data_IF_463206353440
#
_entry.id   IF_463206353440
#
_cell.length_a   1.000
_cell.length_b   1.000
_cell.length_c   1.000
_cell.angle_alpha   90.00
_cell.angle_beta   90.00
_cell.angle_gamma   90.00
#
_symmetry.space_group_name_H-M   'P 1'
#
loop_
_entity.id
_entity.type
_entity.pdbx_description
1 polymer ?
#
# COMPACT_ATOMS: atom_id res chain seq x y z
N UNK A 1 2.62 9.55 -15.85
CA UNK A 1 1.31 8.62 -16.51
C UNK A 1 0.84 8.58 -17.75
N UNK A 2 1.21 9.88 -18.68
CA UNK A 2 0.96 9.80 -20.11
C UNK A 2 1.60 8.53 -20.59
N UNK A 3 2.86 7.93 -20.49
CA UNK A 3 3.76 6.95 -21.21
C UNK A 3 2.55 5.51 -20.87
N UNK A 4 1.47 5.98 -19.76
CA UNK A 4 0.53 4.23 -20.11
C UNK A 4 -0.30 4.29 -20.79
N UNK A 5 -0.60 5.57 -21.11
CA UNK A 5 -2.18 5.34 -22.32
C UNK A 5 -1.59 5.38 -23.63
N UNK A 6 -0.58 5.97 -23.33
CA UNK A 6 0.49 5.73 -25.08
C UNK A 6 1.04 4.34 -24.98
N UNK A 7 1.31 3.66 -24.56
CA UNK A 7 2.04 2.15 -24.28
C UNK A 7 0.24 0.85 -24.45
N UNK A 8 -0.24 1.18 -23.43
CA UNK A 8 -1.65 0.54 -23.21
C UNK A 8 -2.53 0.63 -25.42
N UNK A 9 -2.60 1.64 -25.34
CA UNK A 9 -3.26 2.12 -26.91
C UNK A 9 -1.99 1.72 -27.54
N UNK A 10 -0.39 1.43 -27.87
CA UNK A 10 0.03 0.02 -28.75
C UNK A 10 0.21 -0.81 -28.45
N UNK A 11 -0.48 -1.71 -27.41
CA UNK A 11 -0.64 -3.26 -27.26
C UNK A 11 -1.67 -3.19 -27.39
N UNK A 12 -2.81 -2.90 -28.03
CA UNK A 12 -4.23 -2.97 -27.67
C UNK A 12 -4.75 -4.53 -28.34
N UNK A 13 -4.02 -4.90 -29.45
CA UNK A 13 -3.94 -6.27 -29.52
C UNK A 13 -3.78 -7.51 -28.50
N UNK A 14 -3.00 -6.86 -28.14
CA UNK A 14 -2.27 -7.75 -26.89
C UNK A 14 -3.21 -8.06 -25.46
N UNK A 15 -3.81 -7.11 -25.60
CA UNK A 15 -5.25 -6.63 -24.43
C UNK A 15 -5.87 -7.18 -24.60
N UNK A 16 -6.33 -7.17 -25.57
CA UNK A 16 -7.33 -8.10 -26.20
C UNK A 16 -7.46 -9.67 -26.55
N UNK A 17 -5.84 -9.77 -26.82
CA UNK A 17 -5.80 -11.54 -26.33
C UNK A 17 -6.10 -12.16 -24.85
N UNK A 18 -5.51 -10.79 -24.01
CA UNK A 18 -5.73 -11.27 -22.39
C UNK A 18 -6.73 -10.98 -21.83
N UNK A 19 -7.87 -10.71 -22.55
CA UNK A 19 -9.05 -10.24 -22.45
C UNK A 19 -9.20 -8.89 -21.53
N UNK A 20 -8.59 -8.10 -21.71
CA UNK A 20 -8.46 -6.71 -20.86
C UNK A 20 -8.51 -5.70 -21.78
N UNK A 21 -9.56 -4.92 -21.33
CA UNK A 21 -10.52 -3.70 -21.52
C UNK A 21 -9.86 -2.71 -21.32
N UNK A 22 -8.80 -1.84 -22.33
CA UNK A 22 -8.06 -0.20 -21.69
C UNK A 22 -9.64 0.55 -22.14
N UNK A 23 -9.97 1.55 -21.06
CA UNK A 23 -11.17 2.06 -21.02
C UNK A 23 -11.28 3.04 -20.70
N UNK A 24 -10.10 5.02 -21.65
CA UNK A 24 -10.09 6.18 -21.49
C UNK A 24 -10.89 7.04 -20.68
N UNK A 25 -11.20 6.98 -19.92
CA UNK A 25 -12.06 7.62 -18.98
C UNK A 25 -12.45 9.11 -19.65
N UNK A 26 -13.45 9.45 -19.26
CA UNK A 26 -13.77 11.38 -19.83
C UNK A 26 -12.98 11.84 -18.80
N UNK A 27 -12.97 11.66 -17.33
CA UNK A 27 -12.54 12.18 -16.18
C UNK A 27 -12.23 11.25 -15.05
N UNK A 28 -11.86 11.70 -14.39
CA UNK A 28 -11.40 10.56 -13.23
C UNK A 28 -12.31 10.17 -12.20
N UNK A 29 -13.24 10.86 -12.15
CA UNK A 29 -14.78 10.54 -11.38
C UNK A 29 -15.75 9.30 -12.02
N UNK A 30 -15.98 9.95 -13.35
CA UNK A 30 -16.53 8.72 -14.31
C UNK A 30 -15.59 7.36 -14.34
N UNK A 31 -14.28 7.78 -14.46
CA UNK A 31 -13.44 6.25 -14.54
C UNK A 31 -13.69 5.32 -13.44
N UNK A 32 -13.87 6.13 -11.96
CA UNK A 32 -13.88 5.69 -11.27
C UNK A 32 -14.85 5.27 -10.87
N UNK A 33 -15.98 5.82 -11.07
CA UNK A 33 -17.75 5.22 -11.43
C UNK A 33 -17.92 4.03 -12.31
N UNK A 34 -17.09 3.92 -13.31
CA UNK A 34 -16.81 2.68 -13.95
C UNK A 34 -16.63 1.60 -13.26
N UNK A 35 -15.41 1.54 -12.47
CA UNK A 35 -14.51 0.36 -12.19
C UNK A 35 -15.71 0.42 -11.27
N UNK A 36 -16.60 1.33 -10.29
CA UNK A 36 -17.31 0.73 -9.27
C UNK A 36 -18.45 -0.06 -9.79
N UNK A 37 -18.83 0.06 -11.10
CA UNK A 37 -19.74 -0.88 -11.88
C UNK A 37 -19.27 -1.96 -12.19
N UNK A 38 -18.12 -2.31 -12.23
CA UNK A 38 -17.11 -3.66 -12.32
C UNK A 38 -17.53 -4.45 -11.85
N UNK A 39 -17.47 -4.06 -9.99
CA UNK A 39 -17.80 -4.90 -8.93
C UNK A 39 -18.81 -5.19 -8.74
N UNK A 40 -20.14 -4.91 -9.49
CA UNK A 40 -21.34 -5.41 -8.91
C UNK A 40 -21.70 -6.83 -10.15
N UNK A 41 -20.82 -7.35 -10.44
CA UNK A 41 -21.29 -8.78 -11.20
C UNK A 41 -22.10 -9.74 -10.88
N UNK A 42 -21.78 -9.61 -9.29
CA UNK A 42 -22.55 -10.82 -8.23
C UNK A 42 -23.97 -10.47 -7.93
N UNK A 43 -24.14 -9.05 -8.64
CA UNK A 43 -25.85 -8.55 -8.46
C UNK A 43 -26.71 -9.02 -9.09
N UNK A 44 -26.26 -9.67 -10.41
CA UNK A 44 -27.50 -10.29 -11.77
C UNK A 44 -26.44 -11.23 -12.19
N UNK A 45 -27.93 -11.88 -12.58
CA UNK A 45 -27.29 -13.75 -12.51
C UNK A 45 -27.27 -13.46 -14.14
N UNK A 46 -27.34 -12.59 -14.92
CA UNK A 46 -26.66 -12.73 -16.08
C UNK A 46 -25.26 -12.32 -16.62
N UNK A 47 -24.44 -11.64 -16.13
CA UNK A 47 -23.12 -11.14 -15.73
C UNK A 47 -22.45 -12.51 -16.61
N UNK A 48 -21.60 -12.25 -17.36
CA UNK A 48 -20.60 -12.86 -18.34
C UNK A 48 -19.45 -13.45 -18.03
N UNK A 49 -19.11 -12.84 -16.74
CA UNK A 49 -17.82 -13.05 -15.84
C UNK A 49 -18.43 -12.96 -14.78
N UNK A 50 -17.76 -14.28 -14.31
CA UNK A 50 -17.65 -14.65 -12.34
C UNK A 50 -17.15 -13.54 -11.31
N UNK A 51 -16.26 -12.67 -12.03
CA UNK A 51 -15.57 -11.65 -11.19
C UNK A 51 -14.79 -10.32 -12.23
N UNK A 52 -14.09 -9.22 -12.14
CA UNK A 52 -13.60 -7.91 -12.40
C UNK A 52 -12.36 -7.86 -12.13
N UNK A 53 -11.31 -7.34 -12.72
CA UNK A 53 -9.94 -6.91 -12.47
C UNK A 53 -10.39 -5.92 -12.89
N UNK A 54 -10.08 -4.74 -11.69
CA UNK A 54 -10.10 -2.98 -12.53
C UNK A 54 -8.68 -2.53 -11.63
N UNK A 55 -7.88 -2.07 -12.77
CA UNK A 55 -7.18 -0.66 -12.75
C UNK A 55 -7.71 0.71 -12.67
N UNK A 56 -7.32 1.54 -11.71
CA UNK A 56 -7.81 3.00 -12.33
C UNK A 56 -5.98 3.52 -11.77
N UNK A 57 -6.11 4.10 -12.87
CA UNK A 57 -4.46 5.16 -12.26
C UNK A 57 -4.92 6.82 -12.88
N UNK A 58 -4.56 7.40 -12.08
CA UNK A 58 -4.61 8.89 -12.02
C UNK A 58 -3.25 9.55 -11.05
N UNK A 59 -3.13 10.88 -11.31
CA UNK A 59 -2.69 11.74 -10.26
C UNK A 59 -3.27 11.95 -9.02
N UNK A 60 -3.07 12.40 -8.03
CA UNK A 60 -3.78 12.85 -7.12
C UNK A 60 -4.64 13.76 -6.93
N UNK A 61 -4.96 14.93 -7.71
CA UNK A 61 -5.74 15.92 -8.36
C UNK A 61 -6.52 14.61 -8.94
N UNK A 62 -6.35 13.98 -9.56
CA UNK A 62 -7.66 13.09 -10.14
C UNK A 62 -8.20 12.33 -8.86
N UNK A 63 -7.74 12.11 -7.95
CA UNK A 63 -8.04 11.09 -6.62
C UNK A 63 -9.09 12.12 -5.97
N UNK A 64 -8.50 13.24 -5.77
CA UNK A 64 -9.22 14.48 -5.16
C UNK A 64 -10.89 14.37 -5.61
N UNK A 65 -10.71 14.57 -7.20
CA UNK A 65 -11.99 14.99 -8.32
C UNK A 65 -12.90 13.60 -7.86
N UNK A 66 -12.43 12.30 -8.20
CA UNK A 66 -13.11 11.10 -7.46
C UNK A 66 -13.42 10.27 -6.32
N UNK A 67 -12.79 11.41 -5.47
CA UNK A 67 -12.90 10.66 -4.03
C UNK A 67 -14.21 10.26 -3.55
N UNK A 68 -15.29 11.09 -3.63
CA UNK A 68 -16.90 10.35 -3.32
C UNK A 68 -17.44 8.61 -4.20
N UNK A 69 -16.63 8.42 -5.50
CA UNK A 69 -17.15 7.42 -6.29
C UNK A 69 -15.96 6.37 -5.86
N UNK A 70 -14.75 6.72 -5.07
CA UNK A 70 -13.92 5.70 -4.45
C UNK A 70 -14.13 4.95 -3.42
N UNK A 71 -15.17 6.42 -2.34
CA UNK A 71 -15.32 5.89 -1.35
C UNK A 71 -16.76 4.72 -1.55
N UNK A 72 -17.58 5.57 -2.26
CA UNK A 72 -19.00 4.35 -2.16
C UNK A 72 -18.79 2.98 -2.72
N UNK A 73 -17.40 2.99 -3.98
CA UNK A 73 -17.17 1.79 -4.20
C UNK A 73 -16.31 0.90 -3.42
N UNK A 74 -15.36 1.48 -2.42
CA UNK A 74 -14.88 0.69 -1.21
C UNK A 74 -15.86 -0.11 -0.49
N UNK A 75 -16.70 0.96 -0.02
CA UNK A 75 -17.34 0.74 0.94
C UNK A 75 -18.15 -0.42 0.69
N UNK A 76 -18.78 -0.53 -0.37
CA UNK A 76 -19.47 -1.96 -1.28
C UNK A 76 -18.89 -2.64 -1.35
N UNK A 77 -17.18 -2.86 -1.51
CA UNK A 77 -16.53 -3.67 -1.26
C UNK A 77 -15.83 -3.97 -3.01
N UNK A 78 -15.13 -5.44 -2.81
CA UNK A 78 -15.05 -5.63 -4.43
C UNK A 78 -15.86 -7.16 -4.60
N UNK A 79 -16.10 -7.55 -5.92
CA UNK A 79 -16.88 -8.92 -5.78
C UNK A 79 -16.15 -9.80 -5.89
N UNK A 80 -16.71 -11.06 -5.64
CA UNK A 80 -16.16 -12.17 -4.94
C UNK A 80 -14.59 -12.83 -5.83
N UNK A 81 -14.72 -12.73 -7.13
CA UNK A 81 -13.69 -13.31 -7.99
C UNK A 81 -13.27 -12.08 -8.75
N UNK A 82 -13.40 -10.41 -8.31
CA UNK A 82 -13.25 -9.77 -8.85
C UNK A 82 -11.82 -8.32 -7.96
N UNK A 83 -11.46 -7.86 -7.89
CA UNK A 83 -10.42 -6.81 -7.54
C UNK A 83 -10.37 -5.41 -8.12
N UNK A 84 -9.85 -4.75 -7.03
CA UNK A 84 -9.68 -3.32 -7.16
C UNK A 84 -8.15 -2.93 -7.22
N UNK A 85 -7.05 -2.15 -8.00
CA UNK A 85 -6.29 -1.54 -7.69
C UNK A 85 -6.07 -0.24 -7.80
N UNK A 86 -6.22 0.83 -7.26
CA UNK A 86 -6.03 2.13 -7.53
C UNK A 86 -4.57 2.70 -7.15
N UNK A 87 -4.07 3.31 -8.37
CA UNK A 87 -2.74 3.74 -8.57
C UNK A 87 -2.78 5.30 -8.79
N UNK A 88 -2.14 6.29 -7.49
CA UNK A 88 -1.79 7.00 -7.69
C UNK A 88 -0.36 7.70 -7.77
N UNK A 89 -0.19 8.53 -9.03
CA UNK A 89 1.27 9.34 -9.13
C UNK A 89 1.04 9.83 -8.16
N UNK A 90 1.58 10.19 -7.28
CA UNK A 90 2.22 10.97 -5.91
C UNK A 90 3.22 12.19 -6.34
N UNK A 91 2.87 12.85 -6.36
CA UNK A 91 4.11 14.06 -6.84
C UNK A 91 4.51 14.63 -5.51
N UNK A 92 5.99 14.16 -4.69
CA UNK A 92 6.28 14.97 -3.10
C UNK A 92 7.20 16.21 -3.50
N UNK A 93 7.53 16.70 -4.42
CA UNK A 93 8.61 17.69 -5.28
C UNK A 93 7.95 18.25 -6.03
N UNK A 94 6.42 18.45 -6.34
CA UNK A 94 5.94 19.31 -7.06
C UNK A 94 6.20 19.45 -8.21
N UNK A 95 6.68 18.30 -9.19
CA UNK A 95 7.56 18.06 -10.54
C UNK A 95 6.81 18.15 -11.43
N UNK A 96 5.00 17.74 -11.38
CA UNK A 96 4.34 18.11 -12.00
C UNK A 96 2.51 18.30 -11.92
N UNK A 97 2.78 18.89 -10.39
CA UNK A 97 1.60 19.34 -9.97
C UNK A 97 1.82 20.65 -8.98
N UNK A 98 0.97 21.54 -8.65
CA UNK A 98 1.01 22.75 -8.02
C UNK A 98 1.37 22.99 -6.57
N UNK A 99 0.67 21.86 -5.95
CA UNK A 99 0.80 21.16 -4.55
C UNK A 99 1.46 19.81 -4.64
N UNK A 100 2.50 20.00 -3.41
CA UNK A 100 2.65 18.51 -2.88
C UNK A 100 2.14 17.60 -2.43
N UNK A 101 1.68 16.34 -3.45
CA UNK A 101 0.73 15.27 -3.12
C UNK A 101 1.20 13.93 -2.37
N UNK A 102 0.34 13.75 -1.71
CA UNK A 102 0.42 12.71 -0.25
C UNK A 102 -0.49 11.93 -0.40
N UNK A 103 -1.15 10.79 -1.00
CA UNK A 103 -2.46 10.09 -1.01
C UNK A 103 -2.77 9.33 0.54
N UNK A 104 -1.67 8.89 1.04
CA UNK A 104 -1.76 7.74 2.08
C UNK A 104 -2.68 7.78 3.00
N UNK A 105 -2.87 9.35 3.23
CA UNK A 105 -4.48 9.32 4.27
C UNK A 105 -5.18 9.61 4.22
N UNK A 106 -5.59 9.46 2.47
CA UNK A 106 -6.69 9.89 2.08
C UNK A 106 -7.27 8.48 1.62
N UNK A 107 -6.40 7.58 1.47
CA UNK A 107 -6.59 6.33 1.95
C UNK A 107 -6.80 5.56 3.03
N UNK A 108 -6.14 6.28 4.35
CA UNK A 108 -6.77 5.91 5.50
C UNK A 108 -7.82 6.17 5.72
N UNK A 109 -8.53 7.42 5.92
CA UNK A 109 -9.86 8.10 5.59
C UNK A 109 -10.92 7.12 4.59
N UNK A 110 -10.31 6.61 3.78
CA UNK A 110 -11.95 5.65 2.75
C UNK A 110 -11.31 4.00 3.47
N UNK A 111 -10.51 3.88 4.41
CA UNK A 111 -10.05 2.93 4.66
C UNK A 111 -10.21 1.49 3.76
N UNK A 112 -8.87 2.17 2.93
CA UNK A 112 -8.58 1.18 2.00
C UNK A 112 -6.65 1.01 2.30
N UNK A 113 -6.53 -0.51 2.49
CA UNK A 113 -5.17 -1.34 2.16
C UNK A 113 -4.20 -0.30 1.44
N UNK A 114 -2.98 -0.16 1.42
CA UNK A 114 -2.24 0.92 1.08
C UNK A 114 -0.95 0.00 0.71
N UNK A 115 -0.08 -0.09 -0.65
CA UNK A 115 1.10 -0.61 -0.91
C UNK A 115 1.46 0.47 -1.69
N UNK A 116 2.69 0.58 -0.79
CA UNK A 116 4.16 1.60 -1.31
C UNK A 116 4.99 0.90 -1.81
N UNK A 117 5.37 0.70 -3.11
CA UNK A 117 6.92 0.13 -4.04
C UNK A 117 7.89 0.97 -3.91
N UNK A 118 8.64 0.48 -3.24
CA UNK A 118 10.64 1.11 -3.31
C UNK A 118 10.97 1.47 -4.39
N UNK A 119 11.08 0.22 -5.75
CA UNK A 119 11.58 0.25 -7.14
C UNK A 119 10.82 -0.65 -7.93
N UNK A 120 11.00 -0.11 -9.10
CA UNK A 120 10.30 -0.75 -10.35
C UNK A 120 10.11 -2.06 -10.02
N UNK A 121 10.82 -2.96 -10.02
CA UNK A 121 10.71 -4.71 -9.16
C UNK A 121 9.34 -4.66 -8.62
N UNK A 122 9.65 -4.11 -7.43
CA UNK A 122 7.99 -4.15 -6.45
C UNK A 122 6.90 -3.53 -7.49
N UNK A 123 7.24 -2.48 -7.98
CA UNK A 123 6.00 -1.47 -8.43
C UNK A 123 5.00 -2.86 -9.29
N UNK A 124 5.73 -4.00 -9.64
CA UNK A 124 5.62 -5.18 -10.84
C UNK A 124 5.26 -6.00 -9.55
N UNK A 125 5.37 -6.21 -8.75
CA UNK A 125 5.53 -7.71 -7.78
C UNK A 125 4.18 -7.23 -6.82
N UNK A 126 4.09 -6.01 -6.12
CA UNK A 126 3.05 -5.06 -5.30
C UNK A 126 1.96 -5.43 -5.89
N UNK A 127 2.03 -5.01 -7.36
CA UNK A 127 0.81 -4.57 -8.30
C UNK A 127 0.21 -6.22 -8.08
N UNK A 128 0.47 -7.28 -8.31
CA UNK A 128 -0.08 -8.88 -8.30
C UNK A 128 -0.41 -9.20 -7.00
N UNK A 129 0.35 -8.61 -6.07
CA UNK A 129 -0.16 -8.49 -4.75
C UNK A 129 -1.41 -7.96 -4.00
N UNK A 130 -1.62 -6.61 -4.67
CA UNK A 130 -2.27 -5.32 -4.90
C UNK A 130 -3.55 -6.09 -4.96
N UNK A 131 -4.04 -6.63 -6.58
CA UNK A 131 -5.05 -7.19 -7.35
C UNK A 131 -5.30 -8.71 -5.82
N UNK A 132 -4.45 -9.39 -5.59
CA UNK A 132 -4.65 -10.53 -4.84
C UNK A 132 -5.22 -10.16 -3.48
N UNK A 133 -4.61 -9.19 -2.83
CA UNK A 133 -5.21 -8.49 -1.76
C UNK A 133 -6.18 -8.27 -1.37
N UNK A 134 -7.32 -7.17 -2.48
CA UNK A 134 -7.74 -7.08 -2.89
C UNK A 134 -9.28 -8.01 -3.12
N UNK A 135 -8.97 -9.24 -3.54
CA UNK A 135 -10.04 -10.03 -3.85
C UNK A 135 -10.27 -11.09 -2.74
N UNK A 136 -8.94 -10.81 -1.58
CA UNK A 136 -8.82 -11.65 -0.72
C UNK A 136 -9.70 -10.87 0.82
N UNK A 137 -9.53 -9.87 1.26
CA UNK A 137 -10.22 -9.18 2.08
C UNK A 137 -11.33 -8.29 1.84
N UNK A 138 -11.95 -8.14 0.19
CA UNK A 138 -13.09 -7.69 -0.05
C UNK A 138 -12.75 -6.02 -0.27
N UNK A 139 -11.70 -5.71 0.13
CA UNK A 139 -11.61 -3.76 -0.04
C UNK A 139 -10.69 -3.83 -1.44
N UNK A 140 -11.33 -2.10 -1.50
CA UNK A 140 -10.27 -2.10 -2.57
C UNK A 140 -8.97 -1.39 -2.61
N UNK A 141 -7.87 -1.34 -3.24
CA UNK A 141 -6.08 -1.17 -2.44
C UNK A 141 -5.81 -0.11 -3.66
N UNK A 142 -5.11 0.79 -2.56
CA UNK A 142 -4.31 1.99 -2.72
C UNK A 142 -2.93 1.33 -3.11
N UNK A 143 -2.67 2.44 -4.45
CA UNK A 143 -1.39 1.31 -4.61
C UNK A 143 -0.56 3.08 -4.81
N UNK A 144 0.41 3.82 -4.21
CA UNK A 144 1.21 4.70 -4.33
C UNK A 144 2.24 4.53 -5.28
N UNK A 145 2.64 5.22 -5.94
CA UNK A 145 3.26 5.44 -6.86
C UNK A 145 4.09 6.65 -7.01
N UNK A 146 5.79 6.99 -6.80
CA UNK A 146 6.15 8.28 -7.02
C UNK A 146 6.87 8.69 -8.38
N UNK A 147 7.38 9.44 -9.23
CA UNK A 147 8.21 9.66 -10.25
C UNK A 147 9.27 8.93 -9.90
N UNK A 148 10.10 9.27 -8.71
CA UNK A 148 11.44 8.56 -8.34
C UNK A 148 11.58 6.73 -8.82
N UNK A 149 10.06 6.19 -8.33
CA UNK A 149 10.48 4.45 -8.62
C UNK A 149 9.99 4.57 -10.16
N UNK A 150 8.73 5.32 -10.58
CA UNK A 150 8.34 4.96 -11.89
C UNK A 150 8.82 5.60 -13.18
N UNK A 151 9.45 6.47 -13.00
CA UNK A 151 10.38 7.07 -14.18
C UNK A 151 11.63 6.79 -14.16
N UNK A 152 12.19 5.29 -13.14
CA UNK A 152 13.49 4.85 -13.43
C UNK A 152 13.47 3.61 -14.17
N UNK A 153 14.51 3.16 -14.64
CA UNK A 153 14.83 2.10 -15.38
C UNK A 153 15.68 1.01 -14.68
N UNK A 154 15.43 -0.24 -14.87
CA UNK A 154 16.00 -1.46 -14.22
C UNK A 154 15.96 -2.42 -14.54
N UNK A 155 17.02 -3.33 -14.71
CA UNK A 155 16.79 -5.07 -15.45
C UNK A 155 16.02 -5.28 -13.91
N UNK A 156 14.49 -6.21 -14.25
CA UNK A 156 13.44 -7.10 -13.57
C UNK A 156 13.86 -8.14 -13.43
N UNK A 157 13.36 -9.16 -12.75
CA UNK A 157 12.81 -10.41 -13.26
C UNK A 157 11.52 -10.41 -13.40
N UNK A 158 11.20 -10.93 -14.99
CA UNK A 158 9.96 -11.24 -15.91
C UNK A 158 9.41 -12.29 -15.56
N UNK A 159 9.70 -13.28 -14.75
CA UNK A 159 9.26 -14.82 -14.38
C UNK A 159 7.78 -14.70 -13.88
N UNK A 160 6.68 -14.80 -14.93
CA UNK A 160 5.64 -14.81 -14.34
C UNK A 160 4.81 -15.72 -13.34
N UNK A 161 5.89 -16.61 -12.69
CA UNK A 161 5.76 -17.23 -11.34
C UNK A 161 7.16 -16.87 -10.33
N UNK A 162 7.51 -15.91 -10.59
CA UNK A 162 8.54 -14.98 -9.14
C UNK A 162 7.52 -15.15 -8.04
N UNK A 163 6.39 -14.18 -8.06
CA UNK A 163 5.68 -14.00 -7.11
C UNK A 163 4.83 -15.24 -7.14
N UNK A 164 5.26 -15.50 -5.85
CA UNK A 164 3.96 -16.61 -4.84
C UNK A 164 3.03 -16.05 -3.82
N UNK A 165 2.11 -16.05 -4.49
CA UNK A 165 0.86 -15.07 -3.39
C UNK A 165 0.50 -16.52 -2.12
N UNK A 166 0.71 -16.11 -1.13
CA UNK A 166 0.49 -17.13 -0.24
C UNK A 166 -0.94 -16.34 0.47
N UNK A 167 -2.36 -17.29 0.30
CA UNK A 167 -3.59 -16.98 1.47
C UNK A 167 -3.54 -17.73 2.27
N UNK A 168 -3.90 -17.02 3.75
CA UNK A 168 -3.95 -17.07 4.59
C UNK A 168 -5.08 -17.58 5.03
N UNK A 169 -5.72 -18.50 6.03
CA UNK A 169 -6.39 -18.67 6.45
C UNK A 169 -7.26 -17.86 7.45
N UNK A 170 -8.22 -17.63 7.28
CA UNK A 170 -8.92 -16.44 8.00
C UNK A 170 -10.46 -16.43 8.31
N UNK A 171 -10.91 -16.11 9.41
CA UNK A 171 -12.33 -15.95 9.77
C UNK A 171 -13.17 -15.11 9.26
N UNK A 172 -14.16 -15.69 8.38
CA UNK A 172 -14.90 -14.86 7.33
C UNK A 172 -16.24 -15.00 8.04
N UNK A 173 -17.01 -13.75 8.13
CA UNK A 173 -18.62 -14.11 8.22
C UNK A 173 -18.77 -14.90 7.36
N UNK A 174 -20.36 -15.91 8.01
CA UNK A 174 -21.26 -16.36 7.32
C UNK A 174 -21.30 -15.91 5.44
N UNK A 175 -21.47 -15.00 5.40
CA UNK A 175 -22.03 -14.01 4.25
C UNK A 175 -20.42 -13.64 3.29
N UNK A 176 -19.79 -13.52 3.88
CA UNK A 176 -17.98 -12.89 3.14
C UNK A 176 -17.97 -11.59 3.75
N UNK A 177 -17.01 -11.32 2.80
CA UNK A 177 -16.82 -9.57 3.05
C UNK A 177 -16.24 -8.81 1.43
N UNK A 178 -17.18 -9.80 0.22
CA UNK A 178 -17.47 -8.94 -0.77
C UNK A 178 -18.82 -7.88 -0.75
N UNK A 179 -19.01 -7.68 -2.23
CA UNK A 179 -20.02 -6.19 -2.11
C UNK A 179 -21.64 -7.41 -2.07
N UNK A 180 -22.18 -6.66 -1.41
CA UNK A 180 -23.94 -7.09 -1.53
C UNK A 180 -24.71 -5.91 -1.47
N UNK A 181 -25.62 -6.05 -2.64
CA UNK A 181 -26.52 -5.00 -2.56
C UNK A 181 -27.38 -4.48 -1.45
N UNK A 182 -27.78 -5.34 -0.39
CA UNK A 182 -28.68 -4.93 0.65
C UNK A 182 -28.09 -4.83 1.99
N UNK A 183 -26.61 -4.47 2.03
CA UNK A 183 -26.06 -3.91 3.02
C UNK A 183 -26.12 -2.50 3.25
N UNK A 184 -27.06 -2.02 4.44
CA UNK A 184 -26.84 -0.90 5.22
C UNK A 184 -25.76 0.03 5.30
N UNK A 185 -25.43 1.26 5.37
CA UNK A 185 -24.02 1.72 6.13
C UNK A 185 -23.18 1.31 6.89
N UNK A 186 -24.56 1.12 7.78
CA UNK A 186 -23.79 0.33 9.70
C UNK A 186 -23.28 -0.82 9.51
N UNK A 187 -23.68 -1.44 8.35
CA UNK A 187 -23.09 -3.33 8.16
C UNK A 187 -21.96 -3.16 7.24
N UNK A 188 -21.99 -1.93 6.28
CA UNK A 188 -20.71 -1.45 5.54
C UNK A 188 -19.46 -1.84 6.29
N UNK A 189 -19.93 -0.76 7.23
CA UNK A 189 -18.79 -0.26 7.95
C UNK A 189 -18.55 -1.04 9.19
N UNK A 190 -18.99 -1.94 9.28
CA UNK A 190 -18.67 -2.72 10.41
C UNK A 190 -17.86 -4.22 9.51
N UNK A 191 -17.91 -4.37 8.32
CA UNK A 191 -17.24 -5.14 7.50
C UNK A 191 -15.85 -5.18 7.33
N UNK A 192 -15.90 -3.46 6.87
CA UNK A 192 -14.45 -2.86 7.01
C UNK A 192 -13.92 -3.37 8.20
N UNK A 193 -14.10 -2.57 9.36
CA UNK A 193 -13.64 -2.65 10.41
C UNK A 193 -13.44 -3.75 11.16
N UNK A 194 -14.15 -5.17 11.13
CA UNK A 194 -14.26 -6.25 11.87
C UNK A 194 -13.57 -7.40 10.42
N UNK A 195 -13.54 -6.82 9.89
CA UNK A 195 -12.87 -8.31 8.73
C UNK A 195 -12.16 -7.81 7.28
N UNK A 196 -12.63 -6.64 6.83
CA UNK A 196 -11.53 -6.44 5.58
C UNK A 196 -10.38 -5.83 6.39
N UNK A 197 -10.03 -5.38 7.15
CA UNK A 197 -8.62 -4.34 7.49
C UNK A 197 -8.03 -5.52 8.10
N UNK A 198 -8.40 -6.42 9.13
CA UNK A 198 -8.14 -7.34 9.66
C UNK A 198 -7.21 -8.81 8.85
N UNK A 199 -8.16 -8.82 7.62
CA UNK A 199 -8.06 -9.78 6.68
C UNK A 199 -6.83 -9.08 5.59
N UNK A 200 -6.42 -8.00 5.24
CA UNK A 200 -5.68 -6.88 4.95
C UNK A 200 -4.33 -7.44 5.79
N UNK A 201 -4.63 -7.40 6.61
CA UNK A 201 -3.21 -7.06 8.05
C UNK A 201 -2.83 -9.02 8.00
N UNK A 202 -3.51 -9.76 8.07
CA UNK A 202 -3.21 -11.36 7.63
C UNK A 202 -2.57 -11.60 5.85
N UNK A 203 -3.32 -10.70 5.61
CA UNK A 203 -2.73 -11.21 3.57
C UNK A 203 -1.44 -10.91 4.34
N UNK A 204 -1.00 -9.22 4.80
CA UNK A 204 -0.05 -8.75 4.46
C UNK A 204 1.43 -9.59 5.63
N UNK A 205 0.75 -10.06 6.42
CA UNK A 205 1.79 -11.20 7.40
C UNK A 205 2.02 -12.00 6.51
N UNK A 206 0.81 -13.06 6.11
CA UNK A 206 1.53 -14.14 5.28
C UNK A 206 2.65 -14.24 4.10
N UNK A 207 2.42 -12.93 3.11
CA UNK A 207 3.16 -12.44 2.10
C UNK A 207 4.29 -11.69 2.12
N UNK A 208 4.46 -11.19 3.64
CA UNK A 208 5.91 -10.74 4.11
C UNK A 208 5.89 -9.45 3.29
N UNK A 209 5.10 -8.72 3.23
CA UNK A 209 4.62 -7.23 2.75
C UNK A 209 5.30 -6.07 3.86
N UNK A 210 5.31 -6.10 4.68
CA UNK A 210 6.12 -5.58 5.77
C UNK A 210 6.94 -6.92 6.46
N UNK A 211 8.26 -6.34 6.49
CA UNK A 211 9.81 -7.01 7.00
C UNK A 211 11.48 -6.55 7.58
N UNK A 212 11.80 -7.27 8.19
CA UNK A 212 12.88 -6.96 8.49
C UNK A 212 14.20 -7.06 7.42
N UNK A 213 14.19 -5.74 6.88
CA UNK A 213 15.38 -6.12 5.67
C UNK A 213 17.02 -5.69 5.78
N UNK A 214 17.45 -6.12 7.25
CA UNK A 214 18.56 -5.88 7.76
C UNK A 214 18.62 -5.78 8.88
N UNK A 215 18.72 -7.52 9.47
CA UNK A 215 18.43 -8.14 10.43
C UNK A 215 19.44 -7.72 11.00
N UNK A 216 19.80 -7.61 12.53
CA UNK A 216 20.90 -7.69 13.72
C UNK A 216 20.64 -8.62 14.89
N UNK A 217 21.64 -9.55 15.07
CA UNK A 217 21.92 -10.20 16.20
C UNK A 217 21.38 -9.48 17.78
N UNK A 218 21.99 -8.16 17.61
CA UNK A 218 21.69 -7.58 18.97
C UNK A 218 21.45 -6.23 17.83
N UNK A 219 20.03 -5.95 18.14
CA UNK A 219 19.94 -4.90 17.61
C UNK A 219 19.44 -3.53 18.76
N UNK A 220 20.03 -2.32 18.73
CA UNK A 220 19.68 -1.55 19.33
C UNK A 220 19.35 -0.06 18.78
N UNK A 221 19.16 -0.20 17.99
CA UNK A 221 18.69 0.91 16.84
C UNK A 221 17.75 0.35 15.66
N UNK A 222 16.66 0.71 16.16
CA UNK A 222 15.71 0.45 15.04
C UNK A 222 15.41 1.72 13.97
N UNK A 223 15.30 1.13 12.09
CA UNK A 223 15.22 2.20 10.92
C UNK A 223 13.34 1.84 10.79
N UNK A 224 12.51 2.65 11.05
CA UNK A 224 11.15 1.95 10.13
C UNK A 224 11.42 2.84 8.95
N UNK A 225 10.94 2.30 7.69
CA UNK A 225 10.93 3.43 6.25
C UNK A 225 9.91 2.45 5.64
N UNK A 226 9.33 3.35 4.59
CA UNK A 226 8.52 2.79 3.72
C UNK A 226 9.22 3.15 2.02
N UNK A 227 8.60 2.34 1.17
CA UNK A 227 8.51 2.92 -0.32
C UNK A 227 9.97 3.34 -0.55
N UNK A 228 9.76 4.56 -1.66
CA UNK A 228 11.23 5.61 -1.90
C UNK A 228 12.51 5.34 -0.92
N UNK A 229 11.68 6.30 0.56
CA UNK A 229 12.70 6.40 1.27
C UNK A 229 13.47 4.91 2.33
N UNK A 230 12.93 3.89 2.18
CA UNK A 230 13.97 2.59 2.12
C UNK A 230 15.13 2.59 1.37
N UNK A 231 15.11 2.99 0.30
CA UNK A 231 16.00 3.17 -0.85
C UNK A 231 17.29 4.42 -0.36
N UNK A 232 16.07 5.40 0.25
CA UNK A 232 17.22 6.82 0.41
C UNK A 232 17.70 6.53 1.89
N UNK A 233 17.37 5.43 2.74
CA UNK A 233 18.70 5.34 4.08
C UNK A 233 19.10 4.00 3.52
N UNK A 234 19.07 3.28 3.03
CA UNK A 234 19.96 1.88 2.45
C UNK A 234 21.31 2.85 1.94
N UNK A 235 20.79 3.72 0.35
CA UNK A 235 21.70 5.08 0.43
C UNK A 235 22.56 5.54 1.21
N UNK A 236 21.97 6.54 2.57
CA UNK A 236 22.69 6.98 3.27
C UNK A 236 23.44 6.27 3.81
N UNK A 237 23.58 4.73 4.50
CA UNK A 237 24.39 3.72 5.00
C UNK A 237 25.82 3.67 4.23
N UNK A 238 25.33 3.85 2.73
CA UNK A 238 26.25 3.61 1.83
C UNK A 238 27.16 4.62 1.85
N UNK A 239 26.91 6.10 1.91
CA UNK A 239 27.53 7.14 1.52
C UNK A 239 28.24 7.57 2.90
N UNK A 240 27.82 6.85 4.29
CA UNK A 240 28.37 6.67 5.90
C UNK A 240 29.79 5.86 5.43
N UNK A 241 29.65 5.19 4.22
CA UNK A 241 30.75 4.07 4.47
C UNK A 241 30.61 2.86 5.57
N UNK A 242 29.11 2.87 5.98
CA UNK A 242 28.55 1.22 6.50
C UNK A 242 27.90 -0.08 5.83
N UNK A 243 28.58 -0.91 5.53
CA UNK A 243 28.10 -2.25 4.56
C UNK A 243 26.79 -2.47 5.50
N UNK A 244 26.28 -4.01 4.92
CA UNK A 244 25.34 -4.30 5.92
C UNK A 244 25.62 -4.90 6.60
N UNK A 245 26.99 -5.72 7.03
CA UNK A 245 27.19 -6.36 8.30
C UNK A 245 27.94 -5.54 8.93
N UNK A 246 28.60 -4.05 8.94
CA UNK A 246 28.55 -3.18 9.83
C UNK A 246 27.63 -2.46 10.37
N UNK A 247 26.74 -2.49 9.79
CA UNK A 247 25.46 -1.84 10.32
C UNK A 247 24.73 -3.41 11.56
N UNK A 248 24.82 -4.74 11.15
CA UNK A 248 24.04 -5.50 11.76
C UNK A 248 25.24 -5.77 12.95
N UNK A 249 26.73 -5.42 12.89
CA UNK A 249 27.99 -5.70 14.26
C UNK A 249 27.42 -4.27 15.00
N UNK A 250 26.80 -2.77 14.36
CA UNK A 250 26.60 -1.44 15.15
C UNK A 250 25.10 -2.03 15.61
N UNK A 251 24.35 -3.12 15.84
CA UNK A 251 23.09 -3.21 16.10
C UNK A 251 22.17 -2.09 15.49
N UNK A 252 22.77 -1.89 14.16
CA UNK A 252 21.26 -1.11 13.23
C UNK A 252 20.21 -2.36 12.46
N UNK A 253 19.14 -2.29 12.91
CA UNK A 253 17.78 -3.09 12.00
C UNK A 253 17.20 -2.09 11.44
N UNK A 254 16.90 -2.84 9.92
CA UNK A 254 15.52 -2.15 9.50
C UNK A 254 14.15 -2.41 9.16
N UNK A 255 13.33 -1.91 9.52
CA UNK A 255 11.88 -2.71 9.42
C UNK A 255 11.58 -2.03 7.72
N UNK A 256 11.60 -2.56 6.41
CA UNK A 256 10.73 -2.19 5.47
C UNK A 256 8.97 -2.23 5.46
N UNK A 257 8.28 -1.31 5.33
CA UNK A 257 7.01 -1.43 5.67
C UNK A 257 6.70 -1.27 4.20
N UNK A 258 5.70 -2.42 3.18
CA UNK A 258 4.97 -2.48 1.82
C UNK A 258 3.93 -2.20 2.04
N UNK A 259 3.48 -2.25 3.39
CA UNK A 259 1.78 -2.20 3.57
C UNK A 259 1.67 -0.82 4.56
N UNK A 260 1.98 0.13 4.59
CA UNK A 260 1.49 1.09 5.48
C UNK A 260 0.51 1.41 6.25
N UNK A 261 -0.83 0.80 5.48
CA UNK A 261 -2.18 0.96 5.88
C UNK A 261 -2.70 -0.42 5.65
N UNK A 262 -3.76 -0.79 6.12
CA UNK A 262 -3.75 -0.51 7.72
C UNK A 262 -2.07 -0.85 8.76
N UNK A 263 -2.31 -0.16 9.89
CA UNK A 263 -0.83 -0.15 10.39
C UNK A 263 -0.98 -1.47 11.38
N UNK A 264 0.41 -2.25 10.86
CA UNK A 264 0.24 -3.49 11.60
C UNK A 264 1.12 -3.78 12.97
N UNK A 265 0.52 -3.43 13.96
CA UNK A 265 0.96 -2.63 15.65
C UNK A 265 1.24 -3.50 16.12
N UNK A 266 1.00 -5.29 15.59
CA UNK A 266 1.48 -6.65 16.12
C UNK A 266 3.19 -6.34 15.52
N UNK A 267 3.25 -6.37 14.34
CA UNK A 267 4.31 -6.15 13.67
C UNK A 267 5.62 -5.49 14.24
N UNK A 268 5.32 -3.79 14.34
CA UNK A 268 5.79 -2.97 15.25
C UNK A 268 5.87 -3.02 16.16
N UNK A 269 5.14 -3.35 17.44
CA UNK A 269 5.34 -3.99 18.44
C UNK A 269 6.45 -4.69 18.65
N UNK A 270 6.76 -5.96 17.76
CA UNK A 270 7.79 -6.56 18.06
C UNK A 270 8.96 -6.37 17.47
N UNK A 271 8.98 -5.65 16.40
CA UNK A 271 10.23 -5.02 16.14
C UNK A 271 10.35 -3.84 16.99
N UNK A 272 9.71 -3.16 17.77
CA UNK A 272 10.49 -2.43 18.63
C UNK A 272 11.19 -2.80 20.19
N UNK A 273 10.93 -4.21 20.40
CA UNK A 273 10.89 -4.77 21.15
C UNK A 273 12.40 -5.01 21.54
N UNK A 274 13.31 -4.55 22.86
CA UNK A 274 14.48 -4.51 23.03
C UNK A 274 15.44 -3.26 22.44
N UNK A 275 14.70 -2.38 21.57
CA UNK A 275 15.70 -1.18 21.14
C UNK A 275 15.81 -0.41 21.70
N UNK A 276 16.86 0.30 21.77
CA UNK A 276 16.80 1.96 22.72
C UNK A 276 16.51 3.03 21.51
N UNK A 277 16.27 2.88 20.85
CA UNK A 277 16.08 4.14 19.74
C UNK A 277 14.68 3.36 18.11
N UNK A 278 14.18 4.11 17.51
CA UNK A 278 13.68 3.79 16.48
C UNK A 278 13.71 5.21 16.11
N UNK A 279 14.42 5.30 14.57
CA UNK A 279 13.95 6.37 13.69
C UNK A 279 13.12 6.04 12.76
N UNK A 280 11.91 6.70 12.70
CA UNK A 280 11.24 6.99 11.35
C UNK A 280 11.44 7.30 10.35
N UNK A 281 11.83 7.16 8.80
CA UNK A 281 12.30 7.65 7.82
C UNK A 281 10.81 7.63 7.15
N UNK A 282 10.02 8.97 7.05
CA UNK A 282 8.91 8.71 5.80
C UNK A 282 8.88 10.21 4.77
N UNK A 283 8.02 10.16 4.14
CA UNK A 283 8.00 11.69 3.50
C UNK A 283 6.68 12.37 4.03
N UNK A 284 6.33 13.57 3.87
CA UNK A 284 5.41 14.54 4.20
C UNK A 284 4.08 14.20 5.09
N UNK A 285 3.82 13.02 5.12
CA UNK A 285 2.68 12.66 6.51
C UNK A 285 3.60 12.09 7.05
N UNK A 286 3.40 12.09 8.41
CA UNK A 286 3.28 10.65 9.99
C UNK A 286 2.67 9.82 10.15
N UNK A 287 2.51 8.93 8.93
CA UNK A 287 1.72 7.76 9.14
C UNK A 287 2.41 6.42 10.00
N UNK A 288 3.90 5.88 9.45
CA UNK A 288 4.39 5.21 10.11
C UNK A 288 5.23 5.54 11.25
N UNK A 289 5.04 7.13 11.71
CA UNK A 289 5.53 7.57 13.04
C UNK A 289 4.17 7.65 13.85
N UNK A 290 3.58 7.65 13.35
CA UNK A 290 2.01 7.77 14.38
C UNK A 290 1.36 5.94 14.42
N UNK A 291 1.85 5.16 13.89
CA UNK A 291 1.77 3.95 13.99
C UNK A 291 2.27 3.39 14.96
N UNK A 292 3.74 3.35 14.78
CA UNK A 292 4.73 3.40 15.83
C UNK A 292 4.49 3.24 16.94
N UNK A 293 4.41 4.97 17.28
CA UNK A 293 3.81 5.73 18.33
C UNK A 293 2.15 4.72 18.86
N UNK A 294 1.90 4.44 17.92
CA UNK A 294 0.62 3.63 18.88
C UNK A 294 1.08 2.28 19.24
N UNK A 295 1.77 1.72 18.37
CA UNK A 295 2.09 0.12 18.43
C UNK A 295 2.92 -0.21 20.18
N UNK A 296 4.06 1.28 20.29
CA UNK A 296 4.49 1.09 21.34
C UNK A 296 3.95 2.20 22.44
N UNK A 297 2.52 2.45 22.50
CA UNK A 297 1.84 2.91 23.57
C UNK A 297 1.83 2.05 24.54
N UNK A 298 1.00 0.92 24.00
CA UNK A 298 0.96 -0.17 25.00
C UNK A 298 2.43 -0.97 25.63
N UNK A 299 3.16 -0.92 24.91
CA UNK A 299 3.97 -1.85 25.58
C UNK A 299 4.87 -1.15 27.15
N UNK A 300 5.36 -1.91 28.02
CA UNK A 300 5.38 -1.43 29.17
C UNK A 300 6.86 -0.30 29.17
N UNK A 301 6.66 0.28 30.12
CA UNK A 301 7.58 1.85 29.89
C UNK A 301 9.42 1.45 29.70
N UNK A 302 9.45 0.60 30.26
CA UNK A 302 11.11 0.11 30.28
C UNK A 302 11.33 -0.52 28.76
N UNK A 303 9.91 -1.08 27.93
CA UNK A 303 10.50 -1.83 26.97
C UNK A 303 10.23 -0.56 25.81
N UNK A 304 10.23 0.53 26.24
CA UNK A 304 9.36 1.30 25.09
C UNK A 304 10.98 2.01 24.41
N UNK A 305 11.05 1.80 23.09
CA UNK A 305 12.09 2.83 22.40
C UNK A 305 11.96 3.61 22.55
N UNK A 306 13.40 5.23 22.30
CA UNK A 306 12.93 6.55 22.42
C UNK A 306 12.26 6.61 20.71
N UNK A 307 12.03 7.41 20.43
CA UNK A 307 11.05 7.31 18.64
C UNK A 307 11.69 8.75 18.48
N UNK A 308 12.13 8.73 17.27
CA UNK A 308 12.72 9.99 16.56
C UNK A 308 12.01 9.69 15.32
N UNK A 309 11.55 11.15 14.79
CA UNK A 309 10.44 11.05 13.42
C UNK A 309 10.49 12.25 13.20
N UNK A 310 9.64 12.95 12.90
CA UNK A 310 9.70 14.61 12.22
C UNK A 310 10.06 15.19 13.40
N UNK A 311 10.69 15.36 14.20
CA UNK A 311 11.03 15.90 15.13
C UNK A 311 12.61 15.30 15.27
N UNK A 312 13.24 16.06 15.35
CA UNK A 312 15.08 15.80 16.09
C UNK A 312 14.99 15.74 17.49
N UNK A 313 16.04 15.18 18.06
CA UNK A 313 16.13 14.93 19.36
C UNK A 313 15.58 16.47 20.41
N UNK A 314 16.16 17.36 19.82
CA UNK A 314 15.35 18.86 20.92
C UNK A 314 14.25 19.44 20.50
N UNK A 315 13.31 18.65 19.81
CA UNK A 315 11.94 18.94 19.40
C UNK A 315 11.81 19.69 18.29
N UNK A 316 12.86 20.11 17.64
CA UNK A 316 12.74 21.12 16.48
C UNK A 316 12.10 19.88 15.40
N UNK A 317 11.34 20.77 14.38
CA UNK A 317 10.66 20.32 13.41
C UNK A 317 11.54 19.77 12.27
N UNK A 318 12.14 18.98 12.03
CA UNK A 318 12.41 18.61 10.61
C UNK A 318 11.90 18.85 9.59
N UNK A 319 12.24 19.75 8.44
CA UNK A 319 11.90 20.27 6.97
C UNK A 319 11.84 18.64 6.38
N UNK A 320 10.50 18.59 5.52
CA UNK A 320 10.06 17.66 4.37
C UNK A 320 10.79 17.62 3.11
#
# INVERSE_FOLDING_TARGET
>A
MTAIDEELWRVDDLLKEHHTHFWPGTNEHLAMTSIWGTQQTNYYNDSNYDGVYSFWYGKGPGLDQAMDALRQGNWHGSSKHGGVLIAVGDDHNMTSTINGYSSELLFEDLFMPVLYPADIQEVLDMGLYGIALSRFCGAWVGYKLLPETIETSASIDADINRVKIVTPEFEFPPEGVNAFLQDSVYIQEARIRNYRLPAALAFARANKLNYVSHPSDNPRIGIVTMGKSWRDVRQALVDLGISEQQAAELGITILKVGMPYPADTETYAEFARGLEEIIVVEEKRDLLETGMLGACYDLPAEQRPRIVGRKDECGAKLLD
#
